data_IF_675514628268
#
_entry.id   IF_675514628268
#
_cell.length_a   1.000
_cell.length_b   1.000
_cell.length_c   1.000
_cell.angle_alpha   90.00
_cell.angle_beta   90.00
_cell.angle_gamma   90.00
#
_symmetry.space_group_name_H-M   'P 1'
#
loop_
_entity.id
_entity.type
_entity.pdbx_description
1 polymer ?
#
# COMPACT_ATOMS: atom_id res chain seq x y z
N UNK A 1 18.13 45.32 -74.91
CA UNK A 1 17.15 45.70 -73.22
C UNK A 1 17.62 43.73 -72.84
N UNK A 2 18.55 43.21 -72.16
CA UNK A 2 18.93 42.06 -71.71
C UNK A 2 18.84 41.94 -70.26
N UNK A 3 18.13 42.54 -69.33
CA UNK A 3 18.19 42.57 -68.22
C UNK A 3 17.26 42.03 -67.27
N UNK A 4 15.81 41.19 -67.55
CA UNK A 4 14.63 41.14 -66.84
C UNK A 4 14.83 39.32 -66.95
N UNK A 5 15.63 38.71 -67.14
CA UNK A 5 15.52 37.56 -67.02
C UNK A 5 16.37 36.27 -65.30
N UNK A 6 16.92 37.21 -65.12
CA UNK A 6 17.64 36.69 -63.86
C UNK A 6 16.87 36.73 -62.76
N UNK A 7 16.11 37.46 -62.41
CA UNK A 7 15.13 37.71 -60.66
C UNK A 7 14.08 36.67 -60.58
N UNK A 8 13.89 36.45 -61.50
CA UNK A 8 12.60 35.33 -61.13
C UNK A 8 13.44 34.02 -60.80
N UNK A 9 13.90 33.72 -61.40
CA UNK A 9 14.89 32.63 -60.85
C UNK A 9 15.29 32.24 -59.47
N UNK A 10 15.54 33.44 -58.70
CA UNK A 10 15.60 33.18 -57.49
C UNK A 10 14.87 33.36 -56.35
N UNK A 11 13.81 33.79 -56.95
CA UNK A 11 12.15 33.71 -56.02
C UNK A 11 11.80 32.09 -55.76
N UNK A 12 12.10 31.52 -56.72
CA UNK A 12 11.68 30.09 -57.10
C UNK A 12 12.31 29.00 -55.83
N UNK A 13 13.53 29.22 -55.86
CA UNK A 13 14.63 28.24 -55.12
C UNK A 13 13.86 28.47 -53.64
N UNK A 14 12.96 29.46 -53.10
CA UNK A 14 13.12 29.42 -51.74
C UNK A 14 11.70 28.96 -51.35
N UNK A 15 11.03 28.88 -52.07
CA UNK A 15 9.43 28.30 -51.96
C UNK A 15 9.18 26.64 -52.12
N UNK A 16 10.58 25.83 -51.94
CA UNK A 16 10.26 24.14 -51.49
C UNK A 16 11.59 23.84 -50.84
N UNK A 17 11.81 24.43 -49.69
CA UNK A 17 12.48 24.21 -48.87
C UNK A 17 11.28 24.38 -47.37
N UNK A 18 10.05 24.03 -47.71
CA UNK A 18 10.15 23.17 -46.09
C UNK A 18 10.64 23.02 -45.31
N UNK A 19 11.70 23.70 -44.78
CA UNK A 19 12.53 23.14 -43.18
C UNK A 19 11.06 22.08 -42.90
N UNK A 20 10.85 20.96 -43.25
CA UNK A 20 10.43 20.13 -41.99
C UNK A 20 11.56 20.12 -40.94
N UNK A 21 11.29 20.62 -40.12
CA UNK A 21 11.70 20.96 -38.46
C UNK A 21 11.32 19.28 -37.90
N UNK A 22 12.91 18.62 -38.67
CA UNK A 22 12.88 17.06 -38.59
C UNK A 22 13.74 17.32 -36.76
N UNK A 23 12.28 17.09 -35.99
CA UNK A 23 12.57 16.60 -34.48
C UNK A 23 13.61 15.37 -34.82
N UNK A 24 14.70 15.40 -33.64
CA UNK A 24 15.22 14.48 -34.28
C UNK A 24 14.81 13.01 -34.48
N UNK A 25 14.69 12.86 -35.74
CA UNK A 25 14.04 11.01 -35.80
C UNK A 25 14.69 10.09 -34.52
N UNK A 26 13.26 9.73 -34.28
CA UNK A 26 13.27 9.42 -32.60
C UNK A 26 14.46 7.63 -32.73
N UNK A 27 14.82 7.72 -32.24
CA UNK A 27 15.12 6.15 -32.12
C UNK A 27 14.55 4.93 -31.91
N UNK A 28 14.63 3.78 -32.96
CA UNK A 28 13.70 2.49 -32.49
C UNK A 28 13.78 1.76 -31.30
N UNK A 29 12.37 1.93 -30.11
CA UNK A 29 12.03 1.29 -29.47
C UNK A 29 12.27 3.00 -27.81
N UNK A 30 12.48 3.76 -28.53
CA UNK A 30 12.39 4.86 -27.69
C UNK A 30 11.15 5.22 -27.08
N UNK A 31 11.30 5.09 -25.27
CA UNK A 31 9.74 5.15 -25.27
C UNK A 31 9.35 6.87 -24.53
N UNK A 32 8.12 7.44 -24.66
CA UNK A 32 7.97 8.74 -24.96
C UNK A 32 6.66 8.60 -23.42
N UNK A 33 6.76 9.44 -22.95
CA UNK A 33 5.55 10.11 -22.41
C UNK A 33 4.64 10.77 -23.44
N UNK A 34 3.24 10.72 -23.24
CA UNK A 34 2.21 11.27 -24.59
C UNK A 34 0.66 10.94 -24.10
N UNK A 35 0.40 12.47 -23.95
CA UNK A 35 -0.82 12.70 -23.46
C UNK A 35 -1.81 12.82 -24.55
N UNK A 36 -1.72 12.36 -25.85
CA UNK A 36 -2.74 12.07 -26.83
C UNK A 36 -3.77 11.09 -26.70
N UNK A 37 -4.76 10.64 -27.25
CA UNK A 37 -5.64 9.30 -26.98
C UNK A 37 -5.39 8.69 -27.70
N UNK A 38 -4.73 8.76 -29.54
CA UNK A 38 -3.95 7.94 -30.26
C UNK A 38 -2.52 7.69 -30.30
N UNK A 39 -1.89 6.81 -30.94
CA UNK A 39 -0.76 6.68 -31.19
C UNK A 39 -0.72 7.23 -32.54
N UNK A 40 0.68 8.40 -32.76
CA UNK A 40 0.84 8.79 -33.61
C UNK A 40 1.61 7.70 -35.14
N UNK A 41 1.46 7.87 -35.96
CA UNK A 41 2.12 7.05 -37.03
C UNK A 41 3.87 6.77 -36.79
N UNK A 42 4.07 5.45 -36.83
CA UNK A 42 5.59 5.04 -36.10
C UNK A 42 5.87 4.96 -34.69
N UNK A 43 4.33 4.93 -33.91
CA UNK A 43 4.26 4.98 -32.51
C UNK A 43 2.90 3.86 -31.38
N UNK A 44 3.77 3.13 -31.20
CA UNK A 44 2.73 2.17 -30.53
C UNK A 44 2.74 2.56 -29.21
N UNK A 45 1.33 2.34 -28.23
CA UNK A 45 1.33 2.14 -27.05
C UNK A 45 2.19 0.91 -26.33
N UNK A 46 2.34 1.14 -24.83
CA UNK A 46 3.19 0.71 -24.08
C UNK A 46 2.16 0.00 -23.17
N UNK A 47 0.80 -1.21 -23.82
CA UNK A 47 -0.22 -1.55 -23.47
C UNK A 47 -0.02 -3.33 -23.43
N UNK A 48 1.46 -3.57 -23.23
CA UNK A 48 1.57 -5.24 -23.32
C UNK A 48 1.08 -6.25 -24.68
N UNK A 49 1.13 -5.25 -25.74
CA UNK A 49 0.41 -5.86 -26.79
C UNK A 49 1.91 -6.98 -27.34
N UNK A 50 0.97 -7.99 -28.21
CA UNK A 50 2.48 -9.00 -29.40
C UNK A 50 2.50 -8.40 -30.89
N UNK A 51 3.38 -7.96 -30.94
CA UNK A 51 3.79 -8.10 -32.13
C UNK A 51 4.53 -8.90 -33.02
N UNK A 52 4.23 -8.97 -33.86
CA UNK A 52 4.61 -10.13 -35.45
C UNK A 52 6.26 -9.72 -35.41
N UNK A 53 7.10 -10.75 -35.45
CA UNK A 53 8.64 -10.12 -35.42
C UNK A 53 8.87 -10.59 -37.00
N UNK A 54 8.18 -10.57 -38.16
CA UNK A 54 8.56 -10.75 -39.51
C UNK A 54 8.01 -9.52 -40.18
N UNK A 55 7.40 -8.61 -39.72
CA UNK A 55 7.19 -7.32 -40.00
C UNK A 55 7.84 -6.09 -38.58
N UNK A 56 8.48 -6.49 -37.80
CA UNK A 56 9.02 -5.70 -36.69
C UNK A 56 10.57 -6.05 -35.93
N UNK A 57 11.32 -6.65 -37.50
CA UNK A 57 12.82 -7.40 -37.00
C UNK A 57 13.87 -6.82 -36.53
N UNK A 58 13.68 -5.51 -37.00
CA UNK A 58 14.55 -4.16 -36.05
C UNK A 58 14.45 -3.71 -34.53
N UNK A 59 12.64 -3.80 -34.57
CA UNK A 59 12.13 -3.36 -32.89
C UNK A 59 12.66 -4.86 -32.18
N UNK A 60 12.39 -6.10 -32.89
CA UNK A 60 12.84 -7.13 -31.89
C UNK A 60 14.04 -7.53 -31.71
N UNK A 61 15.03 -6.99 -32.74
CA UNK A 61 16.46 -7.12 -32.58
C UNK A 61 17.02 -6.08 -30.85
N UNK A 62 16.18 -5.29 -30.38
CA UNK A 62 16.26 -4.12 -29.52
C UNK A 62 15.78 -4.91 -28.08
N UNK A 63 14.26 -5.56 -28.34
CA UNK A 63 13.63 -5.77 -27.14
C UNK A 63 13.49 -7.25 -26.96
N UNK A 64 13.95 -7.83 -27.86
CA UNK A 64 13.95 -9.50 -27.76
C UNK A 64 12.76 -9.95 -27.24
N UNK A 65 12.41 -10.97 -26.10
CA UNK A 65 11.32 -11.52 -25.28
C UNK A 65 11.48 -10.79 -24.41
N UNK A 66 11.80 -9.89 -23.95
CA UNK A 66 11.85 -9.49 -22.05
C UNK A 66 10.39 -9.29 -21.75
N UNK A 67 9.99 -8.69 -22.69
CA UNK A 67 8.17 -8.41 -22.15
C UNK A 67 7.48 -9.36 -22.50
N UNK A 68 7.67 -10.25 -23.13
CA UNK A 68 6.64 -11.85 -23.85
C UNK A 68 6.64 -11.95 -25.31
N UNK A 69 6.19 -12.74 -25.58
CA UNK A 69 5.89 -13.66 -26.98
C UNK A 69 6.68 -14.77 -26.92
N UNK A 70 6.63 -15.53 -27.99
CA UNK A 70 7.20 -16.90 -28.43
C UNK A 70 8.40 -16.76 -28.78
N UNK A 71 9.29 -15.35 -29.12
CA UNK A 71 10.22 -15.72 -29.52
C UNK A 71 10.80 -15.91 -30.89
N UNK A 72 9.76 -16.54 -31.55
CA UNK A 72 9.59 -17.32 -33.02
C UNK A 72 9.00 -16.68 -34.00
N UNK A 73 7.44 -16.34 -33.45
CA UNK A 73 6.90 -15.41 -34.58
C UNK A 73 6.56 -14.35 -33.39
N UNK A 74 6.54 -13.96 -32.74
CA UNK A 74 6.07 -12.51 -31.56
C UNK A 74 7.01 -12.41 -30.42
N UNK A 75 6.96 -10.94 -30.28
CA UNK A 75 7.48 -10.51 -29.06
C UNK A 75 6.59 -9.57 -28.66
N UNK A 76 6.34 -9.08 -26.98
CA UNK A 76 5.53 -8.10 -26.79
C UNK A 76 6.19 -7.22 -26.43
N UNK A 77 5.26 -5.54 -26.23
CA UNK A 77 5.69 -4.39 -25.88
C UNK A 77 5.71 -4.29 -24.55
N UNK A 78 6.66 -3.12 -23.98
CA UNK A 78 6.17 -3.43 -22.77
C UNK A 78 4.83 -3.15 -22.04
N UNK A 79 4.29 -3.39 -21.27
CA UNK A 79 2.91 -2.80 -20.65
C UNK A 79 3.41 -2.02 -19.29
N UNK A 80 3.10 -0.83 -19.38
CA UNK A 80 3.20 0.55 -18.08
C UNK A 80 1.95 0.86 -17.62
N UNK A 81 0.56 0.24 -17.87
CA UNK A 81 -0.42 0.32 -17.09
C UNK A 81 -0.57 0.51 -15.97
N UNK A 82 -0.65 0.94 -15.13
CA UNK A 82 -0.74 1.45 -13.42
C UNK A 82 0.65 1.21 -13.38
N UNK A 83 1.72 1.54 -13.84
CA UNK A 83 3.20 0.79 -13.35
C UNK A 83 3.83 2.28 -13.59
N UNK A 84 5.03 2.97 -12.63
CA UNK A 84 5.84 3.51 -12.82
C UNK A 84 7.19 3.26 -13.77
N UNK A 85 7.72 3.75 -14.55
CA UNK A 85 9.21 2.93 -15.34
C UNK A 85 10.16 3.12 -14.43
N UNK A 86 10.40 2.16 -14.58
CA UNK A 86 12.15 2.13 -13.52
C UNK A 86 13.43 1.83 -14.17
N UNK A 87 14.31 2.31 -14.04
CA UNK A 87 15.91 1.90 -14.68
C UNK A 87 16.42 0.73 -14.27
N UNK A 88 16.82 -0.30 -14.98
CA UNK A 88 17.67 -1.42 -14.85
C UNK A 88 19.04 -1.19 -14.72
N UNK A 89 19.51 -2.72 -13.87
CA UNK A 89 20.30 -2.00 -12.97
C UNK A 89 20.73 -2.53 -11.48
N UNK A 90 21.69 -2.59 -10.92
CA UNK A 90 22.11 -2.19 -9.55
C UNK A 90 22.31 -0.86 -9.11
N UNK A 91 21.93 -0.12 -8.24
CA UNK A 91 22.37 0.76 -7.87
C UNK A 91 23.36 0.89 -6.85
N UNK A 92 24.15 1.20 -7.01
CA UNK A 92 25.87 1.59 -5.82
C UNK A 92 24.86 1.44 -4.55
N UNK A 93 24.78 0.75 -3.65
CA UNK A 93 24.16 1.10 -2.16
C UNK A 93 22.75 -0.14 -1.75
N UNK A 94 22.44 -0.37 -3.27
CA UNK A 94 21.01 -1.09 -2.92
C UNK A 94 21.57 -2.59 -3.12
N UNK A 95 20.81 -3.56 -2.45
CA UNK A 95 21.20 -4.94 -2.50
C UNK A 95 19.90 -5.86 -3.83
N UNK A 96 19.39 -4.72 -4.28
CA UNK A 96 18.36 -5.08 -5.09
C UNK A 96 19.39 -4.70 -6.93
N UNK A 97 18.89 -6.18 -7.56
CA UNK A 97 19.19 -5.73 -8.85
C UNK A 97 18.10 -6.10 -10.34
N UNK A 98 17.66 -4.87 -10.55
CA UNK A 98 16.41 -4.63 -11.42
C UNK A 98 16.95 -5.04 -12.85
N UNK A 99 15.79 -6.07 -13.41
CA UNK A 99 16.15 -6.76 -14.61
C UNK A 99 15.42 -6.20 -15.67
N UNK A 100 15.66 -5.89 -17.34
CA UNK A 100 14.86 -5.37 -18.06
C UNK A 100 13.68 -6.42 -18.24
N UNK A 101 12.40 -5.83 -18.22
CA UNK A 101 10.83 -6.63 -18.95
C UNK A 101 10.95 -7.40 -17.22
N UNK A 102 11.57 -7.07 -16.06
CA UNK A 102 10.91 -7.36 -14.83
C UNK A 102 9.59 -6.90 -14.07
N UNK A 103 8.68 -7.24 -14.03
CA UNK A 103 7.63 -6.95 -13.10
C UNK A 103 7.43 -6.60 -11.60
N UNK A 104 6.75 -5.77 -10.97
CA UNK A 104 7.10 -5.93 -9.51
C UNK A 104 6.14 -3.95 -9.02
N UNK A 105 6.51 -4.46 -7.40
CA UNK A 105 5.61 -3.53 -6.70
C UNK A 105 3.95 -4.64 -6.98
N UNK A 106 3.13 -3.76 -6.20
CA UNK A 106 1.56 -3.61 -6.13
C UNK A 106 0.75 -2.25 -5.94
N UNK A 107 -0.36 -2.36 -6.63
CA UNK A 107 -1.06 -1.02 -6.58
C UNK A 107 -1.86 -0.77 -5.14
N UNK A 108 -1.94 -2.14 -4.68
CA UNK A 108 -2.60 -2.32 -3.23
C UNK A 108 -1.99 -3.38 -2.50
N UNK A 109 -1.60 -3.04 -1.09
CA UNK A 109 -1.21 -3.51 -0.06
C UNK A 109 -2.09 -4.11 0.93
N UNK A 110 -2.25 -5.13 1.77
CA UNK A 110 -2.54 -5.40 2.78
C UNK A 110 -1.78 -5.49 4.23
N UNK A 111 -1.96 -4.67 5.07
CA UNK A 111 -0.94 -4.46 6.21
C UNK A 111 -1.21 -6.62 6.89
N UNK A 112 -0.46 -6.62 7.27
CA UNK A 112 -0.62 -7.70 8.09
C UNK A 112 0.35 -7.16 9.25
N UNK A 113 0.41 -8.35 10.49
CA UNK A 113 1.29 -7.99 11.93
C UNK A 113 2.90 -7.95 11.17
N UNK A 114 3.00 -8.83 10.64
CA UNK A 114 4.43 -9.07 9.38
C UNK A 114 4.95 -7.77 8.88
N UNK A 115 3.83 -6.81 8.45
CA UNK A 115 4.28 -6.19 7.69
C UNK A 115 4.12 -4.57 8.53
N UNK A 116 3.98 -4.62 9.25
CA UNK A 116 4.32 -3.52 10.82
C UNK A 116 5.61 -3.50 11.41
N UNK A 117 5.76 -2.02 11.78
CA UNK A 117 7.24 -2.65 12.62
C UNK A 117 6.47 -2.81 13.89
N UNK A 118 7.64 -3.69 14.99
CA UNK A 118 7.66 -3.83 16.43
C UNK A 118 6.91 -2.51 16.93
N UNK A 119 5.19 -2.72 17.55
CA UNK A 119 4.47 -1.84 18.24
C UNK A 119 4.45 -2.96 19.34
N UNK A 120 3.57 -1.77 20.29
CA UNK A 120 2.89 -2.97 21.64
C UNK A 120 1.56 -1.82 22.29
N UNK A 121 0.84 -1.99 22.22
CA UNK A 121 -0.18 -1.06 22.84
C UNK A 121 0.03 -1.39 24.56
N UNK A 122 -0.15 -0.30 25.62
CA UNK A 122 -0.29 -0.13 26.74
C UNK A 122 -1.48 -0.34 27.13
N UNK A 123 -1.82 -1.22 27.53
CA UNK A 123 -3.26 -0.96 28.59
C UNK A 123 -2.54 -0.25 30.19
N UNK A 124 -3.53 0.26 30.86
CA UNK A 124 -3.56 1.02 32.31
C UNK A 124 -4.92 0.10 32.56
N UNK A 125 -4.45 -0.22 33.89
CA UNK A 125 -5.83 -0.65 34.80
C UNK A 125 -5.92 0.58 35.61
N UNK A 126 -6.87 1.78 35.79
CA UNK A 126 -6.60 2.66 36.59
C UNK A 126 -8.15 2.51 37.20
N UNK A 127 -7.81 2.47 39.06
CA UNK A 127 -9.53 2.51 39.09
C UNK A 127 -10.20 1.53 39.39
N UNK A 128 -9.61 0.23 39.37
CA UNK A 128 -10.38 -1.08 39.75
C UNK A 128 -10.66 -1.17 40.96
N UNK A 129 -12.16 -0.42 41.46
CA UNK A 129 -12.60 -0.64 42.78
C UNK A 129 -13.74 -1.59 42.79
N UNK A 130 -13.61 -2.98 43.30
CA UNK A 130 -14.44 -3.02 43.96
C UNK A 130 -14.77 -3.78 45.48
N UNK A 131 -16.21 -3.69 45.23
CA UNK A 131 -17.00 -3.38 46.92
C UNK A 131 -17.10 -5.23 47.15
N UNK A 132 -16.87 -5.68 48.02
CA UNK A 132 -16.93 -6.86 49.07
C UNK A 132 -18.31 -6.68 49.30
N UNK A 133 -19.88 -7.34 49.17
CA UNK A 133 -20.88 -6.81 50.37
C UNK A 133 -20.40 -8.64 51.60
N UNK A 134 -19.65 -8.28 52.53
CA UNK A 134 -20.08 -8.26 54.11
C UNK A 134 -21.45 -9.28 54.26
N UNK A 135 -22.45 -10.20 54.00
CA UNK A 135 -23.34 -10.17 54.60
C UNK A 135 -23.80 -10.07 55.82
N UNK A 136 -24.85 -9.25 56.91
CA UNK A 136 -24.30 -9.43 58.17
C UNK A 136 -25.91 -9.93 58.91
N UNK A 137 -26.25 -10.15 60.07
CA UNK A 137 -27.21 -10.42 60.51
C UNK A 137 -27.48 -8.83 61.15
N UNK A 138 -29.13 -8.58 61.32
CA UNK A 138 -29.39 -7.21 61.75
C UNK A 138 -30.13 -7.48 62.99
N UNK A 139 -30.29 -8.61 63.57
CA UNK A 139 -30.61 -8.87 64.79
C UNK A 139 -29.71 -9.16 66.02
N UNK A 140 -30.08 -9.23 66.98
CA UNK A 140 -28.90 -9.41 68.00
C UNK A 140 -28.21 -10.65 67.82
N UNK A 141 -26.71 -10.64 68.16
CA UNK A 141 -26.28 -11.78 68.51
C UNK A 141 -26.63 -12.87 69.60
N UNK A 142 -26.89 -13.87 69.03
CA UNK A 142 -26.95 -15.06 70.09
C UNK A 142 -26.08 -16.54 70.05
N UNK A 143 -24.56 -15.64 69.85
CA UNK A 143 -23.95 -16.62 69.77
C UNK A 143 -22.65 -16.95 70.73
N UNK A 144 -22.88 -17.46 72.20
CA UNK A 144 -21.37 -17.15 73.06
C UNK A 144 -20.17 -17.65 72.90
N UNK A 145 -20.08 -18.24 71.38
CA UNK A 145 -18.91 -19.07 70.71
C UNK A 145 -17.95 -17.94 70.26
N UNK A 146 -16.68 -17.34 70.81
CA UNK A 146 -15.53 -17.04 70.88
C UNK A 146 -15.15 -16.87 69.20
N UNK A 147 -15.51 -18.22 68.65
CA UNK A 147 -14.95 -18.13 67.40
C UNK A 147 -15.81 -18.64 66.20
N UNK A 148 -16.80 -17.81 65.45
CA UNK A 148 -17.72 -18.16 64.19
C UNK A 148 -17.45 -19.36 63.48
N UNK A 149 -17.38 -20.07 63.76
CA UNK A 149 -17.36 -21.47 62.55
C UNK A 149 -18.47 -21.24 61.58
N UNK A 150 -19.36 -20.72 61.28
CA UNK A 150 -20.45 -20.44 60.84
C UNK A 150 -21.06 -19.16 60.89
N UNK A 151 -21.17 -18.37 61.86
CA UNK A 151 -21.56 -16.99 62.09
C UNK A 151 -21.33 -15.81 60.88
N UNK A 152 -22.42 -15.12 60.50
CA UNK A 152 -22.50 -13.93 60.37
C UNK A 152 -22.45 -12.61 61.37
N UNK A 153 -21.84 -11.28 61.31
CA UNK A 153 -21.41 -10.88 61.71
C UNK A 153 -22.94 -10.11 62.29
N UNK A 154 -23.37 -10.01 63.46
CA UNK A 154 -24.43 -9.17 64.49
C UNK A 154 -24.05 -7.29 64.46
N UNK A 155 -25.16 -6.91 64.01
CA UNK A 155 -25.39 -5.19 64.24
C UNK A 155 -25.77 -4.60 65.47
N UNK A 156 -26.06 -5.44 66.32
CA UNK A 156 -26.29 -5.37 67.74
C UNK A 156 -26.54 -6.39 68.52
N UNK A 157 -26.54 -6.06 69.91
CA UNK A 157 -26.23 -7.02 71.37
C UNK A 157 -25.24 -7.21 71.79
N UNK A 158 -24.89 -7.84 72.75
CA UNK A 158 -23.65 -7.79 73.83
C UNK A 158 -22.74 -9.04 73.08
N UNK A 159 -23.06 -9.82 72.03
CA UNK A 159 -22.19 -10.70 71.35
C UNK A 159 -22.05 -10.42 69.98
N UNK A 160 -21.24 -10.88 69.20
CA UNK A 160 -20.40 -10.20 68.01
C UNK A 160 -21.21 -11.34 67.03
N UNK A 161 -22.18 -12.28 66.77
CA UNK A 161 -22.40 -13.07 65.92
C UNK A 161 -23.30 -14.29 65.76
N UNK A 162 -24.12 -14.09 65.18
CA UNK A 162 -25.48 -14.67 64.58
C UNK A 162 -25.41 -15.87 63.78
N UNK A 163 -26.59 -17.23 63.90
CA UNK A 163 -26.31 -18.00 63.08
C UNK A 163 -26.58 -18.11 61.52
N UNK A 164 -27.39 -17.39 61.45
CA UNK A 164 -28.23 -16.85 60.18
C UNK A 164 -28.00 -15.31 60.09
N UNK A 165 -28.18 -15.21 58.39
CA UNK A 165 -28.10 -13.67 57.72
C UNK A 165 -29.01 -13.06 57.43
N UNK A 166 -29.26 -11.46 57.72
CA UNK A 166 -30.70 -11.01 56.98
C UNK A 166 -30.46 -10.86 55.88
N UNK A 167 -31.87 -10.94 55.20
CA UNK A 167 -32.05 -10.90 53.50
C UNK A 167 -31.62 -9.78 53.40
N UNK A 168 -30.37 -9.64 52.37
CA UNK A 168 -30.09 -8.40 51.91
C UNK A 168 -29.42 -7.22 52.62
N UNK A 169 -29.37 -8.17 54.03
CA UNK A 169 -27.94 -7.26 54.40
C UNK A 169 -26.83 -7.00 54.19
N UNK A 170 -26.03 -6.03 54.01
CA UNK A 170 -24.55 -5.80 54.10
C UNK A 170 -24.24 -4.73 55.16
N UNK A 171 -22.26 -4.75 55.54
CA UNK A 171 -22.12 -4.28 56.13
C UNK A 171 -22.05 -2.60 55.55
N UNK A 172 -22.63 -1.88 56.31
CA UNK A 172 -22.19 -0.71 55.94
C UNK A 172 -21.32 0.16 56.62
N UNK A 173 -20.09 -0.54 57.52
CA UNK A 173 -19.27 0.37 57.79
C UNK A 173 -18.23 0.99 57.07
N UNK A 174 -16.81 1.18 57.12
CA UNK A 174 -15.81 2.01 56.12
C UNK A 174 -15.64 1.07 55.19
N UNK A 175 -15.86 0.99 53.96
CA UNK A 175 -15.30 0.42 52.67
C UNK A 175 -14.05 -0.40 52.70
N UNK A 176 -14.13 -1.70 52.64
CA UNK A 176 -12.53 -2.43 53.02
C UNK A 176 -12.06 -2.36 51.83
N UNK A 177 -11.33 -2.01 51.47
CA UNK A 177 -10.50 -1.76 49.93
C UNK A 177 -10.09 -3.50 49.58
N UNK A 178 -10.67 -3.67 48.26
CA UNK A 178 -9.99 -4.94 47.52
C UNK A 178 -9.23 -4.54 46.43
N UNK A 179 -8.08 -5.38 46.64
CA UNK A 179 -7.22 -4.94 45.48
C UNK A 179 -7.95 -5.97 44.49
N UNK A 180 -7.87 -5.86 43.54
CA UNK A 180 -8.46 -6.33 41.93
C UNK A 180 -7.24 -6.41 40.89
N UNK A 181 -7.02 -7.95 41.17
CA UNK A 181 -6.13 -7.86 39.82
C UNK A 181 -7.09 -8.15 38.43
N UNK A 182 -7.11 -8.06 37.33
CA UNK A 182 -7.50 -8.00 35.82
C UNK A 182 -6.57 -7.96 35.21
N UNK A 183 -7.39 -8.90 33.93
CA UNK A 183 -6.03 -8.53 32.92
C UNK A 183 -7.26 -7.87 31.85
N UNK A 184 -6.51 -7.19 30.73
CA UNK A 184 -6.83 -6.76 29.88
C UNK A 184 -6.41 -6.75 28.87
N UNK A 185 -6.77 -7.35 27.27
CA UNK A 185 -6.32 -7.70 26.08
C UNK A 185 -6.68 -6.46 25.27
N UNK A 186 -5.48 -6.15 24.49
CA UNK A 186 -6.03 -5.25 23.01
C UNK A 186 -6.27 -6.34 22.27
N UNK A 187 -7.68 -6.47 21.24
CA UNK A 187 -8.06 -7.37 20.35
C UNK A 187 -6.95 -6.63 19.17
N UNK A 188 -7.28 -7.35 18.09
CA UNK A 188 -6.32 -6.95 16.58
C UNK A 188 -7.60 -6.27 16.17
N UNK A 189 -7.14 -4.81 15.13
CA UNK A 189 -7.58 -3.71 14.73
C UNK A 189 -7.66 -3.91 13.30
N UNK A 190 -8.52 -3.58 12.75
CA UNK A 190 -8.29 -3.36 11.22
C UNK A 190 -8.60 -4.91 10.40
N UNK A 191 -9.76 -5.03 9.76
CA UNK A 191 -10.13 -6.13 9.09
C UNK A 191 -9.12 -6.64 7.71
N UNK A 192 -7.70 -6.52 7.90
CA UNK A 192 -6.83 -6.93 6.95
C UNK A 192 -7.84 -6.05 5.91
N UNK A 193 -8.18 -4.84 5.79
CA UNK A 193 -8.66 -4.33 4.23
C UNK A 193 -7.52 -3.42 3.64
N UNK A 194 -7.45 -4.10 2.95
CA UNK A 194 -6.32 -3.45 1.35
C UNK A 194 -6.74 -2.18 1.51
N UNK A 195 -5.22 -1.30 1.93
CA UNK A 195 -5.26 0.20 1.30
C UNK A 195 -4.68 0.67 -0.28
N UNK A 196 -4.81 1.23 -0.94
CA UNK A 196 -3.58 1.91 -2.38
C UNK A 196 -2.55 2.72 -1.49
N UNK A 197 -1.49 2.12 -2.46
CA UNK A 197 -0.32 3.08 -1.73
C UNK A 197 0.43 3.19 -3.34
N UNK A 198 -0.66 4.01 -4.13
CA UNK A 198 -0.01 4.45 -5.19
C UNK A 198 0.43 6.53 -4.41
N UNK A 199 1.59 6.74 -4.41
CA UNK A 199 1.63 8.63 -4.67
C UNK A 199 0.20 9.50 -5.48
N UNK A 200 0.24 10.35 -5.04
CA UNK A 200 -0.35 10.98 -5.85
C UNK A 200 -0.05 11.25 -7.65
N UNK A 201 -0.80 10.93 -8.35
CA UNK A 201 -0.46 10.82 -9.81
C UNK A 201 -1.50 11.20 -10.83
N UNK A 202 -1.15 11.77 -11.72
CA UNK A 202 -2.14 12.24 -12.79
C UNK A 202 -1.22 11.17 -14.09
N UNK A 203 -2.67 10.77 -14.68
CA UNK A 203 -2.06 9.37 -15.95
C UNK A 203 -1.86 10.37 -17.11
N UNK A 204 -1.07 10.00 -17.92
CA UNK A 204 -0.71 10.31 -18.90
C UNK A 204 -0.30 8.80 -19.77
N UNK A 205 -0.16 8.63 -21.46
CA UNK A 205 0.19 7.61 -21.53
C UNK A 205 1.60 7.41 -22.15
N UNK A 206 2.17 6.25 -22.55
CA UNK A 206 3.42 6.00 -22.73
C UNK A 206 3.47 4.98 -24.49
N UNK A 207 4.18 5.84 -25.09
CA UNK A 207 4.57 5.46 -26.54
C UNK A 207 5.58 5.07 -26.82
N UNK A 208 5.75 4.04 -27.52
CA UNK A 208 7.10 3.62 -28.26
C UNK A 208 7.71 3.71 -29.59
N UNK A 209 9.06 3.77 -29.76
CA UNK A 209 8.58 4.14 -31.34
C UNK A 209 8.85 2.72 -31.81
N UNK A 210 7.97 2.53 -32.76
CA UNK A 210 8.29 0.85 -33.72
C UNK A 210 8.58 1.39 -34.96
N UNK A 211 8.87 2.77 -35.62
CA UNK A 211 9.29 3.22 -36.57
C UNK A 211 10.14 4.30 -36.42
N UNK A 212 11.48 4.65 -36.50
CA UNK A 212 12.51 5.39 -36.38
C UNK A 212 14.07 4.87 -36.44
N UNK A 213 14.92 5.56 -36.08
CA UNK A 213 16.28 4.98 -36.93
C UNK A 213 16.51 4.16 -35.70
N UNK A 214 17.39 3.11 -36.50
CA UNK A 214 17.86 1.97 -35.58
C UNK A 214 19.56 2.64 -34.50
N UNK A 215 19.15 2.53 -33.16
CA UNK A 215 20.09 2.53 -32.59
C UNK A 215 22.19 2.56 -32.82
N UNK A 216 22.78 2.87 -33.35
CA UNK A 216 24.31 2.30 -33.47
C UNK A 216 24.63 2.22 -32.15
N UNK A 217 25.20 1.20 -32.69
CA UNK A 217 26.41 0.40 -31.42
C UNK A 217 27.51 0.73 -31.49
N UNK A 218 28.29 1.35 -30.38
CA UNK A 218 29.66 1.32 -30.12
C UNK A 218 30.34 0.66 -30.09
#
# INVERSE_FOLDING_TARGET
>A
MKFKMKFIALLFICLISTIESKAQDAYLGEIRMFAGNYAPVGWEFCNGQLMAINSNTALFSILGTNYGGDGRSTFALPDLRGRTPMSAGRHPGSDMNYVVGQYGGHENTTLSILNLPAHKHSISLAGLTGLVGIPVNTESGEEDEKNPGAGYLANNGQDRFSSSPSPVSYYGGQPLPVAIQGTATAGITGLGQSFNNRQPYVVVRYIICVSGIYPPRS
#
